data_IF_736991584909
#
_entry.id   IF_736991584909
#
_cell.length_a   1.000
_cell.length_b   1.000
_cell.length_c   1.000
_cell.angle_alpha   90.00
_cell.angle_beta   90.00
_cell.angle_gamma   90.00
#
_symmetry.space_group_name_H-M   'P 1'
#
loop_
_entity.id
_entity.type
_entity.pdbx_description
1 polymer ?
#
# COMPACT_ATOMS: atom_id res chain seq x y z
N UNK A 1 -3.36 24.31 -10.09
CA UNK A 1 -3.09 23.32 -10.90
C UNK A 1 -2.14 22.52 -11.11
N UNK A 2 -3.02 20.86 -10.74
CA UNK A 2 -1.82 19.92 -10.54
C UNK A 2 -1.45 19.73 -11.47
N UNK A 3 -0.07 19.72 -11.37
CA UNK A 3 1.91 19.11 -11.90
C UNK A 3 1.50 18.04 -12.39
N UNK A 4 1.16 17.12 -13.49
CA UNK A 4 1.50 15.62 -13.45
C UNK A 4 2.90 14.91 -13.73
N UNK A 5 3.70 14.26 -13.79
CA UNK A 5 4.70 13.37 -13.83
C UNK A 5 4.30 12.39 -14.90
N UNK A 6 4.67 12.12 -16.30
CA UNK A 6 4.59 10.73 -16.82
C UNK A 6 5.82 10.09 -16.87
N UNK A 7 5.65 8.98 -16.51
CA UNK A 7 6.91 7.97 -16.26
C UNK A 7 6.91 6.84 -16.68
N UNK A 8 7.74 5.91 -17.26
CA UNK A 8 7.47 4.36 -17.50
C UNK A 8 6.92 3.62 -16.73
N UNK A 9 5.42 3.03 -17.15
CA UNK A 9 4.75 2.02 -16.01
C UNK A 9 6.02 0.81 -15.38
N UNK A 10 6.92 0.53 -15.82
CA UNK A 10 7.49 -0.11 -14.78
C UNK A 10 8.85 0.66 -14.26
N UNK A 11 9.27 1.76 -14.93
CA UNK A 11 9.48 2.68 -13.63
C UNK A 11 9.12 2.74 -12.10
N UNK A 12 7.50 3.36 -12.35
CA UNK A 12 6.86 3.22 -11.57
C UNK A 12 6.31 2.23 -10.57
N UNK A 13 6.38 0.93 -11.39
CA UNK A 13 6.51 -0.01 -10.17
C UNK A 13 7.26 -0.17 -9.39
N UNK A 14 9.06 0.01 -10.37
CA UNK A 14 10.31 0.30 -9.37
C UNK A 14 9.92 0.79 -7.99
N UNK A 15 9.88 2.15 -8.69
CA UNK A 15 9.65 3.20 -7.80
C UNK A 15 8.36 3.17 -6.43
N UNK A 16 7.57 3.00 -6.72
CA UNK A 16 6.11 2.06 -6.03
C UNK A 16 6.63 1.10 -4.97
N UNK A 17 7.59 0.31 -5.29
CA UNK A 17 7.43 -1.05 -4.54
C UNK A 17 9.07 -0.93 -4.14
N UNK A 18 9.93 0.14 -4.26
CA UNK A 18 10.81 1.00 -3.75
C UNK A 18 10.58 1.54 -2.45
N UNK A 19 9.82 2.61 -2.50
CA UNK A 19 8.96 3.06 -1.48
C UNK A 19 8.24 2.63 -0.31
N UNK A 20 7.37 1.28 -0.60
CA UNK A 20 6.13 0.83 -0.17
C UNK A 20 6.95 -0.24 0.92
N UNK A 21 8.15 -0.63 0.52
CA UNK A 21 8.84 -2.19 0.82
C UNK A 21 8.70 -2.54 2.63
N UNK A 22 9.66 -1.25 3.14
CA UNK A 22 9.84 -1.01 4.43
C UNK A 22 8.07 -0.96 5.55
N UNK A 23 7.09 -0.48 4.57
CA UNK A 23 5.68 -0.68 5.03
C UNK A 23 5.29 -1.20 5.71
N UNK A 24 5.48 -1.94 3.97
CA UNK A 24 4.78 -3.57 3.46
C UNK A 24 5.47 -4.85 4.42
N UNK A 25 6.56 -4.61 4.91
CA UNK A 25 7.37 -5.40 5.90
C UNK A 25 6.64 -5.26 7.07
N UNK A 26 6.71 -3.60 8.31
CA UNK A 26 5.83 -3.57 9.34
C UNK A 26 4.29 -4.44 9.10
N UNK A 27 3.74 -3.88 7.58
CA UNK A 27 2.43 -4.29 7.67
C UNK A 27 2.22 -5.67 7.80
N UNK A 28 3.12 -6.57 7.16
CA UNK A 28 3.20 -8.22 7.31
C UNK A 28 3.75 -8.50 8.54
N UNK A 29 4.63 -7.63 9.39
CA UNK A 29 4.23 -8.01 10.83
C UNK A 29 3.47 -8.07 11.90
N UNK A 30 2.72 -6.80 11.54
CA UNK A 30 1.12 -6.44 12.08
C UNK A 30 0.37 -7.83 11.66
N UNK A 31 -0.01 -7.94 10.89
CA UNK A 31 -0.53 -8.73 10.48
C UNK A 31 -0.78 -10.14 11.27
N UNK A 32 0.74 -10.60 11.37
CA UNK A 32 0.81 -11.37 11.69
C UNK A 32 0.58 -11.65 13.48
N UNK A 33 0.16 -10.25 14.27
CA UNK A 33 -0.51 -10.38 15.36
C UNK A 33 -1.93 -10.16 15.53
N UNK A 34 -2.09 -9.24 14.10
CA UNK A 34 -4.15 -9.28 13.74
C UNK A 34 -4.73 -10.45 13.38
N UNK A 35 -4.13 -11.45 12.95
CA UNK A 35 -4.57 -13.03 12.30
C UNK A 35 -5.40 -13.70 13.53
N UNK A 36 -4.20 -13.30 14.77
CA UNK A 36 -4.75 -14.15 16.49
C UNK A 36 -6.56 -13.75 16.50
N UNK A 37 -6.87 -12.24 16.34
CA UNK A 37 -7.85 -12.02 15.64
C UNK A 37 -9.32 -12.19 15.08
N UNK A 38 -8.88 -13.21 13.79
CA UNK A 38 -9.16 -13.34 12.76
C UNK A 38 -9.42 -12.25 11.56
N UNK A 39 -8.54 -11.39 11.89
CA UNK A 39 -8.70 -9.92 11.17
C UNK A 39 -7.30 -9.58 10.14
N UNK A 40 -7.55 -8.94 9.20
CA UNK A 40 -6.43 -8.69 8.55
C UNK A 40 -6.37 -7.46 8.00
N UNK A 41 -5.38 -6.48 7.72
CA UNK A 41 -5.35 -5.38 7.02
C UNK A 41 -5.11 -5.24 5.69
N UNK A 42 -5.39 -5.59 4.74
CA UNK A 42 -4.82 -5.58 3.21
C UNK A 42 -3.85 -4.47 2.67
N UNK A 43 -2.66 -4.96 2.30
CA UNK A 43 -1.65 -4.07 2.32
C UNK A 43 -2.17 -2.99 1.18
N UNK A 44 -2.23 -3.61 -0.06
CA UNK A 44 -2.61 -2.76 -1.02
C UNK A 44 -3.93 -3.49 -2.00
N UNK A 45 -4.86 -2.26 -2.38
CA UNK A 45 -5.98 -2.49 -3.29
C UNK A 45 -5.81 -1.67 -4.55
N UNK A 46 -5.71 -2.41 -5.59
CA UNK A 46 -6.01 -1.43 -6.59
C UNK A 46 -7.19 -1.51 -7.30
N UNK A 47 -7.82 -0.34 -7.81
CA UNK A 47 -9.16 -0.13 -8.09
C UNK A 47 -8.85 0.53 -9.81
N UNK A 48 -9.27 0.02 -10.72
CA UNK A 48 -9.24 0.53 -12.14
C UNK A 48 -10.87 0.89 -12.39
N UNK A 49 -11.01 2.25 -12.22
CA UNK A 49 -12.17 3.46 -13.11
C UNK A 49 -12.38 2.99 -14.72
N UNK A 50 -13.84 3.60 -14.49
CA UNK A 50 -13.68 3.40 -16.28
C UNK A 50 -12.98 4.16 -17.02
N UNK A 51 -11.98 3.71 -18.22
CA UNK A 51 -11.06 4.03 -18.99
C UNK A 51 -9.82 3.58 -18.43
N UNK A 52 -8.62 4.45 -18.21
CA UNK A 52 -7.66 4.66 -17.69
C UNK A 52 -6.98 4.72 -16.38
N UNK A 53 -7.67 5.23 -15.36
CA UNK A 53 -8.05 5.64 -14.26
C UNK A 53 -7.92 4.95 -13.46
N UNK A 54 -6.61 4.82 -12.48
CA UNK A 54 -6.62 3.41 -11.42
C UNK A 54 -6.39 4.52 -9.77
N UNK A 55 -6.74 3.71 -9.38
CA UNK A 55 -6.29 3.94 -7.85
C UNK A 55 -5.25 3.06 -6.92
N UNK A 56 -4.90 3.22 -6.28
CA UNK A 56 -4.02 2.40 -5.62
C UNK A 56 -4.04 2.31 -3.94
N UNK A 57 -4.72 2.25 -3.38
CA UNK A 57 -4.84 2.07 -1.70
C UNK A 57 -4.05 1.38 -1.24
N UNK A 58 -3.41 1.60 0.22
CA UNK A 58 -2.65 1.39 0.66
C UNK A 58 -3.13 1.07 2.25
N UNK A 59 -3.10 -0.17 2.72
CA UNK A 59 -3.50 0.01 4.34
C UNK A 59 -4.82 0.26 4.64
N UNK A 60 -5.45 0.03 3.44
CA UNK A 60 -7.00 0.96 4.02
C UNK A 60 -8.36 -0.08 3.81
N UNK A 61 -7.91 -1.69 4.22
CA UNK A 61 -9.15 -2.00 3.83
C UNK A 61 -9.04 -3.32 4.68
N UNK A 62 -9.95 -3.44 5.52
CA UNK A 62 -9.82 -4.63 6.72
C UNK A 62 -10.90 -5.46 6.02
N UNK A 63 -10.42 -6.89 6.42
CA UNK A 63 -11.54 -8.24 6.14
C UNK A 63 -11.16 -9.18 6.95
N UNK A 64 -12.18 -9.74 7.64
CA UNK A 64 -12.39 -10.94 8.32
C UNK A 64 -11.80 -11.91 7.65
N UNK A 65 -11.11 -12.94 8.54
CA UNK A 65 -10.54 -14.11 8.10
C UNK A 65 -11.85 -15.69 8.42
N UNK A 66 -12.36 -16.30 7.58
CA UNK A 66 -13.15 -17.47 8.07
C UNK A 66 -12.89 -18.77 7.24
N UNK A 67 -12.51 -19.54 8.29
CA UNK A 67 -12.15 -20.86 7.67
C UNK A 67 -13.72 -21.77 7.31
N UNK A 68 -14.29 -22.51 6.34
CA UNK A 68 -15.55 -22.92 6.22
C UNK A 68 -14.57 -23.88 4.86
N UNK A 69 -15.13 -25.21 5.50
CA UNK A 69 -14.51 -26.64 4.90
C UNK A 69 -13.22 -26.96 4.31
N UNK A 70 -12.38 -26.19 5.04
CA UNK A 70 -11.12 -26.16 4.67
C UNK A 70 -10.35 -25.13 3.88
N UNK A 71 -11.67 -23.94 2.90
CA UNK A 71 -11.25 -23.13 2.83
C UNK A 71 -11.43 -21.50 3.38
N UNK A 72 -10.04 -21.09 2.96
CA UNK A 72 -10.27 -19.62 3.73
C UNK A 72 -10.84 -18.62 2.49
N UNK A 73 -11.84 -18.18 3.44
CA UNK A 73 -12.73 -16.59 3.20
C UNK A 73 -11.85 -15.75 3.41
N UNK A 74 -12.11 -14.70 2.61
CA UNK A 74 -11.96 -13.59 2.80
C UNK A 74 -13.42 -12.22 3.03
N UNK A 75 -13.57 -11.85 3.93
CA UNK A 75 -14.68 -11.25 3.98
C UNK A 75 -14.26 -9.38 4.07
N UNK A 76 -14.61 -8.60 3.51
CA UNK A 76 -14.76 -7.20 3.86
C UNK A 76 -15.16 -6.92 4.84
N UNK A 77 -14.69 -6.13 5.91
CA UNK A 77 -15.46 -5.59 7.11
C UNK A 77 -15.48 -4.11 6.98
N UNK A 78 -14.81 -3.75 6.18
CA UNK A 78 -14.80 -2.00 5.97
C UNK A 78 -13.60 -1.21 6.30
N UNK A 79 -13.45 0.26 6.07
CA UNK A 79 -12.11 0.91 6.55
C UNK A 79 -11.65 1.20 7.30
N UNK A 80 -12.24 0.69 8.36
CA UNK A 80 -12.39 1.53 9.98
C UNK A 80 -11.50 0.28 10.84
N UNK A 81 -10.48 0.57 11.68
CA UNK A 81 -10.00 -0.28 12.37
C UNK A 81 -11.31 -0.90 13.15
N UNK A 82 -11.18 -2.31 12.98
CA UNK A 82 -12.55 -3.38 13.95
C UNK A 82 -12.22 -3.18 15.64
N UNK A 83 -13.47 -2.51 16.38
CA UNK A 83 -13.02 -2.54 17.87
C UNK A 83 -13.10 -3.72 18.41
N UNK A 84 -12.00 -4.40 18.00
CA UNK A 84 -11.54 -5.65 19.11
C UNK A 84 -10.47 -5.25 20.08
N UNK A 85 -11.10 -5.68 21.77
CA UNK A 85 -10.05 -5.56 22.60
C UNK A 85 -8.74 -6.61 22.59
N UNK A 86 -7.68 -5.90 22.99
CA UNK A 86 -6.12 -6.39 22.24
C UNK A 86 -5.83 -6.48 21.14
N UNK A 87 -6.35 -5.73 19.77
CA UNK A 87 -6.19 -5.47 18.79
C UNK A 87 -5.49 -4.32 18.73
N UNK A 88 -3.85 -4.05 18.51
CA UNK A 88 -2.97 -3.40 18.50
C UNK A 88 -3.67 -2.12 17.58
N UNK A 89 -2.83 -1.11 17.34
CA UNK A 89 -3.10 0.05 15.93
C UNK A 89 -1.81 -0.60 14.96
N UNK A 90 -2.31 -0.73 14.25
CA UNK A 90 -1.66 -0.78 12.51
C UNK A 90 -0.34 0.44 12.41
N UNK A 91 0.25 -0.08 11.97
CA UNK A 91 1.63 1.51 11.17
C UNK A 91 0.76 1.98 10.29
N UNK A 92 0.88 3.53 10.78
CA UNK A 92 0.55 4.45 10.15
C UNK A 92 1.04 4.55 8.47
N UNK A 93 0.34 4.28 7.28
CA UNK A 93 0.61 4.58 6.14
C UNK A 93 1.27 5.74 5.74
N UNK A 94 2.47 6.30 5.04
CA UNK A 94 3.12 7.63 4.69
C UNK A 94 2.31 7.98 3.39
N UNK A 95 1.55 7.12 2.60
CA UNK A 95 0.80 7.13 1.72
C UNK A 95 -0.25 6.50 1.65
N UNK A 96 -1.80 6.71 1.62
CA UNK A 96 -2.70 6.17 1.95
C UNK A 96 -3.54 5.59 0.10
N UNK A 97 -3.35 6.18 -0.59
CA UNK A 97 -4.08 6.40 -1.78
C UNK A 97 -2.82 6.90 -3.36
N UNK A 98 -2.78 6.26 -4.10
CA UNK A 98 -1.83 7.12 -5.43
C UNK A 98 -2.82 6.61 -6.52
N UNK A 99 -3.56 8.04 -6.79
CA UNK A 99 -4.38 7.57 -8.13
C UNK A 99 -3.30 7.99 -8.98
N UNK A 100 -3.55 7.17 -10.20
CA UNK A 100 -2.87 7.28 -11.68
C UNK A 100 -3.39 7.31 -12.57
N UNK A 101 -3.33 7.77 -13.53
CA UNK A 101 -3.46 7.36 -15.00
C UNK A 101 -2.65 6.90 -16.17
N UNK A 102 -2.86 5.38 -16.30
CA UNK A 102 -2.45 4.63 -17.53
C UNK A 102 -2.98 5.29 -18.89
N UNK A 103 -1.41 5.23 -19.96
CA UNK A 103 -1.42 5.30 -20.82
C UNK A 103 -0.36 4.78 -21.80
N UNK A 104 -0.60 3.84 -22.18
CA UNK A 104 0.21 2.21 -22.68
C UNK A 104 1.12 2.16 -21.87
N UNK A 105 2.44 1.96 -22.24
CA UNK A 105 3.37 2.54 -21.20
C UNK A 105 3.61 3.26 -20.22
N UNK A 106 3.39 4.19 -20.39
CA UNK A 106 3.41 5.75 -19.54
C UNK A 106 2.74 5.30 -18.32
N UNK A 107 2.49 5.81 -17.43
CA UNK A 107 1.68 6.64 -16.18
C UNK A 107 1.83 8.11 -15.91
N UNK A 108 0.80 8.66 -15.28
CA UNK A 108 0.52 9.86 -15.93
C UNK A 108 0.39 9.84 -13.91
N UNK A 109 0.75 10.62 -12.98
CA UNK A 109 0.97 10.64 -11.52
C UNK A 109 0.81 12.56 -11.19
N UNK A 110 0.48 12.22 -10.03
CA UNK A 110 0.06 13.81 -9.66
C UNK A 110 1.76 14.06 -8.88
N UNK A 111 2.47 15.65 -9.24
CA UNK A 111 3.79 15.33 -8.85
C UNK A 111 4.17 15.78 -7.10
N UNK A 112 2.79 15.91 -6.01
CA UNK A 112 3.17 15.75 -4.98
C UNK A 112 3.01 14.36 -4.65
N UNK A 113 2.61 13.26 -5.26
CA UNK A 113 2.87 11.69 -4.93
C UNK A 113 4.06 11.23 -5.57
N UNK A 114 4.73 12.00 -6.49
CA UNK A 114 5.31 11.58 -7.11
C UNK A 114 6.66 11.68 -6.58
N UNK A 115 7.04 12.90 -5.91
CA UNK A 115 7.97 13.50 -4.98
C UNK A 115 7.48 12.72 -4.26
N UNK A 116 6.81 12.76 -3.05
CA UNK A 116 6.68 11.62 -1.92
C UNK A 116 7.41 10.17 -2.14
N UNK A 117 6.87 9.46 -3.18
CA UNK A 117 7.31 8.21 -3.33
C UNK A 117 8.82 8.43 -4.21
N UNK A 118 8.96 9.43 -4.43
CA UNK A 118 11.07 9.47 -4.64
C UNK A 118 12.23 9.72 -2.89
N UNK A 119 10.93 10.29 -2.02
CA UNK A 119 11.48 11.08 -1.09
C UNK A 119 11.88 10.05 0.01
N UNK A 120 10.50 8.90 -0.05
CA UNK A 120 10.48 7.82 0.91
C UNK A 120 11.28 6.55 0.38
N UNK A 121 11.78 6.38 -1.34
CA UNK A 121 12.69 5.71 -1.87
C UNK A 121 13.92 5.68 -1.57
N UNK A 122 14.14 7.35 -1.30
CA UNK A 122 15.73 7.61 -1.54
C UNK A 122 16.15 7.71 0.09
N UNK A 123 15.18 8.14 0.94
CA UNK A 123 16.07 7.78 2.60
C UNK A 123 16.13 6.76 2.72
N UNK A 124 15.69 5.17 2.11
CA UNK A 124 16.12 4.23 2.30
C UNK A 124 17.26 3.47 1.57
N UNK A 125 18.30 4.41 0.94
CA UNK A 125 19.13 4.24 0.33
C UNK A 125 20.36 4.89 1.10
N UNK A 126 19.95 6.24 2.21
CA UNK A 126 20.55 6.63 3.20
C UNK A 126 20.70 5.62 4.39
N UNK A 127 19.84 4.86 4.71
CA UNK A 127 19.63 4.40 5.38
C UNK A 127 20.47 3.19 5.78
N UNK A 128 20.78 2.81 4.47
CA UNK A 128 21.64 1.15 4.09
C UNK A 128 23.28 1.90 4.00
N UNK A 129 23.12 3.08 3.58
CA UNK A 129 24.57 3.44 3.74
C UNK A 129 25.70 3.53 4.57
N UNK A 130 24.87 4.15 6.20
CA UNK A 130 24.98 4.24 7.49
C UNK A 130 25.08 3.50 7.72
N UNK A 131 24.69 2.08 7.48
CA UNK A 131 24.18 0.67 8.32
C UNK A 131 25.48 -0.34 7.80
N UNK A 132 26.48 0.24 6.99
CA UNK A 132 27.79 -0.55 6.59
C UNK A 132 28.85 0.03 7.78
N UNK A 133 28.85 -0.13 8.67
CA UNK A 133 29.86 0.18 9.39
C UNK A 133 30.20 -0.72 11.06
#
# INVERSE_FOLDING_TARGET
MYTVVRIKRDEFKRLVASALDDYLRQLYEYNNVAKKFSVYLKPVHIVTKRGSRIYIYIAKYWYRLEKSNGKLKWIYIGTSKPQIQGLPEPPPPLIDKIPIEMDGEYVDVDDTIYEALNRISKSKILDKEDGAH
#
